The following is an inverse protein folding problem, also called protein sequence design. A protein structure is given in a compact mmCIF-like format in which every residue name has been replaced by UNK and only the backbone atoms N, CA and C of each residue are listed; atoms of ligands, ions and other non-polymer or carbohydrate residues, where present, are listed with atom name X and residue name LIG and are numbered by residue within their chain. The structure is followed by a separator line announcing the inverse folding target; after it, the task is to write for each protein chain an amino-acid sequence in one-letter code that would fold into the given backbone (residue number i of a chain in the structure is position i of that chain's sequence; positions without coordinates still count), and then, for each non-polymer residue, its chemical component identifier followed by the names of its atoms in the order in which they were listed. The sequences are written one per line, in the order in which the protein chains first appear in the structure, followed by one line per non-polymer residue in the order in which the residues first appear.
data_IF_680063088063
#
_entry.id   IF_680063088063
#
_cell.length_a   1.000
_cell.length_b   1.000
_cell.length_c   1.000
_cell.angle_alpha   90.00
_cell.angle_beta   90.00
_cell.angle_gamma   90.00
#
_symmetry.space_group_name_H-M   'P 1'
#
loop_
_entity.id
_entity.type
_entity.pdbx_description
1 polymer ?
#
# COMPACT_ATOMS: atom_id res chain seq x y z
N UNK A 1 -3.84 13.06 -16.37
CA UNK A 1 -4.49 11.92 -17.13
C UNK A 1 -5.17 11.59 -15.78
N UNK A 2 -6.30 12.00 -15.10
CA UNK A 2 -7.33 10.80 -13.88
C UNK A 2 -7.47 9.68 -14.42
N UNK A 3 -7.04 8.71 -12.99
CA UNK A 3 -7.06 7.28 -13.04
C UNK A 3 -8.89 7.37 -12.61
N UNK A 4 -9.55 5.93 -13.39
CA UNK A 4 -10.92 5.82 -12.87
C UNK A 4 -10.97 5.67 -11.70
N UNK A 5 -9.63 5.39 -10.48
CA UNK A 5 -10.30 5.51 -9.32
C UNK A 5 -9.58 6.23 -8.40
N UNK A 6 -9.86 7.48 -9.12
CA UNK A 6 -9.68 8.98 -8.35
C UNK A 6 -10.74 9.54 -8.33
N UNK A 7 -11.83 8.67 -9.06
CA UNK A 7 -13.47 9.67 -9.42
C UNK A 7 -14.27 8.96 -8.91
N UNK A 8 -13.63 7.83 -7.44
CA UNK A 8 -15.00 7.27 -6.52
C UNK A 8 -15.22 8.17 -5.66
N UNK A 9 -16.80 8.05 -5.17
CA UNK A 9 -16.72 8.97 -4.40
C UNK A 9 -16.30 8.85 -3.14
N UNK A 10 -15.19 9.50 -2.11
CA UNK A 10 -14.80 9.48 -0.82
C UNK A 10 -12.95 9.65 -1.34
N UNK A 11 -12.57 9.40 -3.21
CA UNK A 11 -11.33 9.20 -3.20
C UNK A 11 -10.55 10.21 -3.90
N UNK A 12 -11.49 11.44 -3.65
CA UNK A 12 -11.07 13.29 -4.77
C UNK A 12 -10.36 13.91 -3.73
N UNK A 13 -10.34 14.02 -2.15
CA UNK A 13 -9.62 14.41 -1.32
C UNK A 13 -8.34 13.13 -1.17
N UNK A 14 -7.87 12.18 -1.24
CA UNK A 14 -7.02 11.38 -1.52
C UNK A 14 -6.34 12.04 -2.75
N UNK A 15 -6.53 11.71 -3.67
CA UNK A 15 -5.83 11.99 -4.99
C UNK A 15 -5.29 13.98 -4.56
N UNK A 16 -5.87 14.76 -4.33
CA UNK A 16 -5.75 16.37 -3.86
C UNK A 16 -4.25 15.89 -2.83
N UNK A 17 -3.95 15.50 -1.86
CA UNK A 17 -3.07 15.08 -1.03
C UNK A 17 -2.05 14.41 -1.47
N UNK A 18 -2.09 13.03 -2.60
CA UNK A 18 -1.45 12.54 -2.83
C UNK A 18 -0.54 13.58 -4.20
N UNK A 19 -1.45 14.44 -4.59
CA UNK A 19 -0.49 15.54 -6.13
C UNK A 19 0.30 16.76 -5.14
N UNK A 20 -0.21 17.44 -3.50
CA UNK A 20 0.15 17.68 -3.06
C UNK A 20 1.71 17.24 -2.54
N UNK A 21 1.75 15.92 -2.17
CA UNK A 21 2.67 14.94 -1.93
C UNK A 21 3.87 15.13 -2.71
N UNK A 22 3.34 15.04 -4.20
CA UNK A 22 4.58 14.54 -5.03
C UNK A 22 4.94 15.88 -5.23
N UNK A 23 4.08 17.05 -5.29
CA UNK A 23 4.71 18.57 -5.08
C UNK A 23 6.06 18.77 -4.15
N UNK A 24 5.67 18.64 -3.24
CA UNK A 24 6.77 18.02 -1.80
C UNK A 24 7.50 17.64 -2.04
N UNK A 25 7.63 16.62 -2.69
CA UNK A 25 8.73 15.26 -2.64
C UNK A 25 9.27 15.66 -4.15
N UNK A 26 9.59 16.41 -5.02
CA UNK A 26 9.72 16.56 -5.93
C UNK A 26 10.92 18.27 -5.25
N UNK A 27 9.93 19.02 -4.29
CA UNK A 27 10.83 20.53 -3.62
C UNK A 27 12.01 19.80 -2.82
N UNK A 28 11.10 18.64 -2.04
CA UNK A 28 12.68 17.74 -0.82
C UNK A 28 14.18 17.28 -2.27
N UNK A 29 13.39 16.42 -3.00
CA UNK A 29 14.39 16.22 -4.14
C UNK A 29 15.54 17.07 -4.66
N UNK A 30 14.86 18.18 -5.03
CA UNK A 30 15.83 19.15 -5.50
C UNK A 30 16.58 19.94 -4.42
N UNK A 31 15.87 20.17 -3.13
CA UNK A 31 16.82 20.87 -2.18
C UNK A 31 17.78 20.04 -1.49
N UNK A 32 17.58 18.89 -1.62
CA UNK A 32 18.39 17.52 -0.99
C UNK A 32 19.38 17.71 -2.20
N UNK A 33 19.76 17.66 -3.49
CA UNK A 33 20.73 18.03 -4.31
C UNK A 33 21.68 19.49 -4.80
N UNK A 34 20.71 20.66 -4.17
CA UNK A 34 21.48 21.96 -3.66
C UNK A 34 22.22 21.62 -2.34
N UNK A 35 22.09 20.91 -1.44
CA UNK A 35 22.57 20.44 -0.37
C UNK A 35 23.86 20.05 -0.82
N UNK A 36 23.96 19.28 -1.39
CA UNK A 36 25.35 18.47 -1.96
C UNK A 36 26.39 19.44 -2.80
N UNK A 37 26.12 20.82 -3.32
CA UNK A 37 26.91 21.56 -4.15
C UNK A 37 27.06 22.73 -2.95
N UNK A 38 26.40 22.69 -2.29
CA UNK A 38 26.80 24.47 -1.18
C UNK A 38 27.62 23.88 0.11
N UNK A 39 28.22 24.82 0.44
CA UNK A 39 29.06 24.58 1.53
C UNK A 39 28.49 26.03 2.72
N UNK A 40 29.02 25.27 3.95
CA UNK A 40 29.46 26.75 4.82
C UNK A 40 27.76 26.78 5.46
N UNK A 41 27.40 28.21 6.03
CA UNK A 41 26.46 28.57 6.09
C UNK A 41 24.97 28.63 5.21
N UNK A 42 25.35 28.69 3.85
CA UNK A 42 24.42 28.67 2.81
C UNK A 42 23.51 27.03 2.49
N UNK A 43 24.33 26.04 3.10
CA UNK A 43 24.13 24.24 3.14
C UNK A 43 23.50 24.60 4.54
N UNK A 44 23.72 25.22 5.93
CA UNK A 44 22.97 24.80 7.14
C UNK A 44 21.39 25.61 7.12
N UNK A 45 21.71 26.61 6.23
CA UNK A 45 20.17 27.15 5.54
C UNK A 45 19.39 26.39 4.73
N UNK A 46 19.85 25.92 3.59
CA UNK A 46 19.18 24.56 3.08
C UNK A 46 18.70 23.60 3.68
N UNK A 47 19.94 22.79 4.63
CA UNK A 47 19.08 21.97 5.50
C UNK A 47 18.00 22.19 6.09
N UNK A 48 18.34 23.46 6.76
CA UNK A 48 16.88 23.85 7.63
C UNK A 48 15.33 23.97 6.95
N UNK A 49 15.69 24.54 5.52
CA UNK A 49 14.69 24.37 4.35
C UNK A 49 14.35 23.07 3.91
N UNK A 50 15.04 22.21 3.65
CA UNK A 50 14.57 20.68 3.69
C UNK A 50 13.99 20.44 4.69
N UNK A 51 14.61 20.04 5.93
CA UNK A 51 13.82 19.77 7.02
C UNK A 51 12.10 20.10 7.24
N UNK A 52 12.05 21.31 6.77
CA UNK A 52 10.82 21.96 6.83
C UNK A 52 9.86 21.36 5.75
N UNK A 53 10.45 20.99 4.74
CA UNK A 53 10.02 20.67 3.40
C UNK A 53 9.45 18.88 4.08
N UNK A 54 10.47 18.47 4.57
CA UNK A 54 9.99 16.55 4.92
C UNK A 54 9.15 16.21 6.58
N UNK A 55 9.06 17.74 6.62
CA UNK A 55 7.56 17.59 7.81
C UNK A 55 6.40 18.17 7.38
N UNK A 56 6.35 18.79 6.35
CA UNK A 56 5.47 19.32 5.43
C UNK A 56 4.51 18.08 4.87
N UNK A 57 5.57 17.40 4.31
CA UNK A 57 5.48 15.69 3.57
C UNK A 57 4.74 14.76 4.83
N UNK A 58 5.63 14.79 5.96
CA UNK A 58 4.82 13.58 6.88
C UNK A 58 4.07 14.09 7.16
N UNK A 59 2.87 15.32 7.41
CA UNK A 59 1.82 16.38 7.50
C UNK A 59 0.67 15.29 6.62
N UNK A 60 1.38 15.74 5.86
CA UNK A 60 0.19 15.41 4.00
C UNK A 60 0.35 13.49 4.42
N UNK A 61 1.18 12.72 4.73
CA UNK A 61 1.36 11.48 4.56
C UNK A 61 0.05 11.30 5.77
N UNK A 62 -0.08 11.93 6.69
CA UNK A 62 -0.28 11.92 7.84
C UNK A 62 -2.08 11.92 7.46
N UNK A 63 -2.45 12.91 6.99
CA UNK A 63 -3.89 13.36 6.71
C UNK A 63 -4.18 12.11 5.47
N UNK A 64 -3.08 11.66 4.59
CA UNK A 64 -3.85 10.67 3.43
C UNK A 64 -3.86 9.37 4.40
N UNK A 65 -3.48 9.01 5.48
CA UNK A 65 -3.68 7.71 6.82
C UNK A 65 -5.15 7.92 7.11
N UNK A 66 -5.82 9.08 7.31
CA UNK A 66 -6.74 9.83 7.83
C UNK A 66 -8.06 9.47 6.72
N UNK A 67 -7.71 10.02 5.65
CA UNK A 67 -8.61 9.37 4.53
C UNK A 67 -8.99 8.20 3.92
N UNK A 68 -7.58 7.69 3.85
CA UNK A 68 -7.75 5.86 3.63
C UNK A 68 -8.60 5.19 4.54
N UNK A 69 -9.12 5.84 5.89
CA UNK A 69 -10.20 5.03 6.96
C UNK A 69 -11.21 5.71 6.46
N UNK A 70 -11.79 6.62 6.07
CA UNK A 70 -12.94 7.14 4.66
C UNK A 70 -13.45 6.62 4.18
N UNK A 71 -12.38 5.80 3.15
CA UNK A 71 -12.85 5.16 2.12
C UNK A 71 -13.49 4.20 2.28
N UNK A 72 -14.26 3.74 1.60
CA UNK A 72 -15.31 2.37 1.69
C UNK A 72 -13.89 1.07 1.58
N UNK A 73 -14.32 -0.01 1.98
CA UNK A 73 -13.37 -1.02 2.64
C UNK A 73 -13.19 -2.04 1.13
N UNK A 74 -13.83 -1.82 0.33
CA UNK A 74 -14.18 -2.60 -1.15
C UNK A 74 -13.14 -2.31 -1.89
N UNK A 75 -12.79 -1.03 -1.80
CA UNK A 75 -11.97 0.21 -2.15
C UNK A 75 -10.10 0.03 -1.41
N UNK A 76 -10.56 0.40 -0.15
CA UNK A 76 -9.03 1.07 0.70
C UNK A 76 -7.75 -0.06 0.13
N UNK A 77 -8.18 -1.23 -0.38
CA UNK A 77 -7.11 -2.37 -0.26
C UNK A 77 -6.19 -1.67 -1.26
N UNK A 78 -6.68 -1.03 -2.26
CA UNK A 78 -6.11 -0.23 -3.32
C UNK A 78 -5.01 1.07 -3.11
N UNK A 79 -5.72 1.94 -2.15
CA UNK A 79 -4.72 3.08 -1.53
C UNK A 79 -3.95 2.63 -0.44
N UNK A 80 -4.73 1.90 0.53
CA UNK A 80 -3.54 1.57 1.74
C UNK A 80 -1.98 1.21 1.25
N UNK A 81 -1.98 0.54 0.27
CA UNK A 81 -0.65 0.38 -0.58
C UNK A 81 0.23 1.70 -0.65
N UNK A 82 -0.04 2.37 -1.55
CA UNK A 82 0.31 3.09 -1.89
C UNK A 82 1.03 4.70 -0.68
N UNK A 83 -0.26 4.63 0.33
CA UNK A 83 0.56 5.88 1.88
C UNK A 83 1.69 4.74 2.58
N UNK A 84 1.61 3.32 2.18
CA UNK A 84 2.95 2.92 2.92
C UNK A 84 3.97 3.58 2.09
N UNK A 85 4.10 2.98 0.31
CA UNK A 85 4.53 3.20 -0.39
C UNK A 85 5.43 5.13 -0.34
N UNK A 86 4.48 5.37 0.18
CA UNK A 86 5.26 6.99 0.12
C UNK A 86 5.88 7.20 1.66
N UNK A 87 5.31 7.10 2.56
CA UNK A 87 5.96 6.67 3.90
C UNK A 87 7.62 6.26 3.74
N UNK A 88 7.80 5.33 3.18
CA UNK A 88 8.80 4.40 2.90
C UNK A 88 10.06 4.94 2.04
N UNK A 89 9.39 5.91 0.94
CA UNK A 89 10.10 7.24 0.29
C UNK A 89 10.50 8.12 1.02
N UNK A 90 9.46 8.57 1.77
CA UNK A 90 9.56 9.56 2.97
C UNK A 90 11.14 9.72 3.31
N UNK A 91 11.06 8.41 4.10
CA UNK A 91 12.35 7.78 4.95
C UNK A 91 13.56 7.71 4.54
N UNK A 92 13.36 7.47 3.40
CA UNK A 92 14.87 7.33 2.13
C UNK A 92 15.19 8.91 2.16
N UNK A 93 14.34 9.65 2.01
CA UNK A 93 14.68 11.28 2.02
C UNK A 93 14.94 11.72 3.56
N UNK A 94 14.30 11.21 4.61
CA UNK A 94 15.04 11.84 5.89
C UNK A 94 16.03 10.99 6.22
N UNK A 95 16.53 10.05 5.84
CA UNK A 95 17.78 9.63 6.10
C UNK A 95 18.98 10.27 5.36
N UNK A 96 18.92 10.79 4.25
CA UNK A 96 19.53 11.09 3.49
C UNK A 96 20.13 12.88 4.08
N UNK A 97 18.80 13.38 4.41
CA UNK A 97 19.01 14.23 4.92
C UNK A 97 19.87 14.57 6.29
N UNK A 98 19.49 13.75 7.27
CA UNK A 98 20.40 13.68 7.84
C UNK A 98 21.89 13.40 8.03
N UNK A 99 21.90 12.61 6.93
CA UNK A 99 23.51 12.39 6.56
C UNK A 99 23.72 13.94 5.75
N UNK A 100 23.65 14.50 5.20
CA UNK A 100 23.96 15.66 4.90
C UNK A 100 23.92 16.70 6.21
N UNK A 101 23.03 16.64 6.79
CA UNK A 101 23.36 17.81 8.09
C UNK A 101 24.45 17.08 8.83
N UNK A 102 24.56 16.10 9.27
CA UNK A 102 25.94 15.64 9.81
C UNK A 102 27.21 15.69 9.40
N UNK A 103 27.32 15.76 8.16
CA UNK A 103 28.17 16.42 7.50
C UNK A 103 28.65 17.91 7.53
N UNK A 104 27.65 18.70 7.36
CA UNK A 104 27.67 19.73 8.00
C UNK A 104 28.41 20.09 8.53
N UNK A 105 28.07 19.65 10.07
CA UNK A 105 28.15 20.35 11.32
C UNK A 105 29.56 19.48 11.66
N UNK A 106 30.13 18.33 11.21
CA UNK A 106 31.66 17.76 10.89
C UNK A 106 32.49 18.98 10.26
N UNK A 107 32.04 19.53 9.03
CA UNK A 107 32.92 20.28 8.64
C UNK A 107 32.78 22.01 9.22
N UNK A 108 31.94 21.96 10.06
CA UNK A 108 32.19 23.56 11.18
C UNK A 108 33.05 23.28 12.12
N UNK A 109 33.52 22.04 12.57
CA UNK A 109 33.68 21.72 13.88
C UNK A 109 35.45 21.99 13.46
N UNK A 110 35.74 21.53 12.26
CA UNK A 110 37.60 21.52 12.06
C UNK A 110 37.83 22.71 12.19
N UNK A 111 37.44 23.82 11.49
CA UNK A 111 38.01 24.97 11.23
C UNK A 111 37.79 25.73 12.61
N UNK A 112 37.00 25.60 14.03
CA UNK A 112 37.28 26.05 15.16
C UNK A 112 38.11 25.12 16.12
N UNK A 113 38.74 24.26 15.61
CA UNK A 113 39.84 24.01 16.63
C UNK A 113 41.53 24.30 16.36
N UNK A 114 41.62 25.41 15.66
CA UNK A 114 43.02 25.84 15.54
C UNK A 114 43.70 27.65 16.16
N UNK A 115 43.11 27.43 17.66
CA UNK A 115 43.70 28.08 18.09
C UNK A 115 44.92 28.49 19.09
N UNK A 116 45.37 28.92 19.42
CA UNK A 116 47.06 28.34 20.47
C UNK A 116 46.45 28.04 21.72
N UNK A 117 47.85 27.15 21.92
CA UNK A 117 47.81 26.10 22.95
C UNK A 117 48.28 26.76 24.19
N UNK A 118 47.30 27.44 25.39
CA UNK A 118 47.82 28.11 26.80
C UNK A 118 46.61 28.51 27.48
N UNK A 119 46.75 27.98 28.74
CA UNK A 119 45.63 28.02 29.59
C UNK A 119 44.16 26.98 29.61
N UNK A 120 43.69 27.54 28.44
CA UNK A 120 42.41 27.43 28.31
C UNK A 120 42.17 25.23 27.74
N UNK A 121 43.21 24.72 27.40
CA UNK A 121 43.28 23.34 27.35
C UNK A 121 42.92 22.29 28.67
N UNK A 122 42.87 23.02 30.15
CA UNK A 122 42.41 22.00 31.07
C UNK A 122 40.61 22.49 31.21
N UNK A 123 40.45 23.63 30.76
CA UNK A 123 39.10 24.19 30.81
C UNK A 123 38.36 23.66 29.55
N UNK A 124 39.46 23.26 28.44
CA UNK A 124 38.68 22.78 27.31
C UNK A 124 38.77 20.93 27.93
N UNK A 125 39.64 20.82 28.41
CA UNK A 125 39.73 19.29 28.17
C UNK A 125 38.13 18.73 29.65
N UNK A 126 37.73 19.76 30.71
CA UNK A 126 37.05 19.45 31.28
C UNK A 126 35.59 19.54 30.56
N UNK A 127 35.57 20.61 29.69
CA UNK A 127 34.35 21.01 29.27
C UNK A 127 33.97 19.50 27.73
N UNK A 128 34.98 19.13 27.53
CA UNK A 128 34.99 18.18 26.46
C UNK A 128 34.56 16.72 26.96
N UNK A 129 34.92 16.58 28.15
CA UNK A 129 34.36 15.80 29.53
C UNK A 129 33.05 15.61 29.68
N UNK A 130 32.72 16.68 30.06
CA UNK A 130 31.08 17.17 30.20
C UNK A 130 30.39 17.12 29.37
N UNK A 131 31.14 17.16 28.09
CA UNK A 131 29.90 17.19 26.76
C UNK A 131 30.62 15.54 26.51
N UNK A 132 31.43 14.45 26.61
CA UNK A 132 31.17 13.08 26.18
C UNK A 132 30.50 12.89 26.93
N UNK A 133 29.62 13.04 28.45
CA UNK A 133 29.08 12.29 29.59
C UNK A 133 28.00 12.77 29.04
N UNK A 134 27.23 13.88 28.35
CA UNK A 134 26.51 14.71 27.97
C UNK A 134 25.98 13.75 26.67
N UNK A 135 26.84 13.81 26.04
CA UNK A 135 26.28 13.01 24.68
C UNK A 135 26.10 11.56 25.00
N UNK A 136 26.97 10.54 26.17
CA UNK A 136 26.68 9.39 26.41
C UNK A 136 25.22 9.39 27.10
N UNK A 137 24.74 10.14 27.89
CA UNK A 137 23.23 10.02 28.58
C UNK A 137 22.27 10.49 26.99
N UNK A 138 23.03 11.16 26.30
CA UNK A 138 21.50 11.56 25.34
C UNK A 138 21.82 10.08 24.71
N UNK A 139 22.77 9.67 24.18
CA UNK A 139 22.67 8.71 23.35
C UNK A 139 22.69 7.45 24.13
N UNK A 140 22.38 7.17 25.68
CA UNK A 140 21.52 6.08 26.34
C UNK A 140 20.27 6.35 26.59
N UNK A 141 19.72 7.48 26.26
CA UNK A 141 18.21 8.29 26.17
C UNK A 141 17.69 7.58 24.81
N UNK A 142 18.70 7.91 24.26
CA UNK A 142 18.35 7.50 22.63
C UNK A 142 17.97 6.04 22.28
N UNK A 143 18.72 5.15 23.11
CA UNK A 143 18.74 4.07 22.69
C UNK A 143 17.76 3.08 23.46
N UNK A 144 17.21 3.85 24.94
CA UNK A 144 15.95 3.20 25.58
C UNK A 144 14.59 3.81 24.81
N UNK A 145 14.68 4.86 23.99
CA UNK A 145 13.93 5.32 23.32
C UNK A 145 13.90 4.66 21.39
N UNK A 146 14.77 3.99 21.30
CA UNK A 146 14.94 3.40 20.33
C UNK A 146 14.32 1.66 20.33
N UNK A 147 14.96 1.42 21.66
CA UNK A 147 14.47 0.23 22.64
C UNK A 147 12.56 -0.25 22.55
N UNK A 148 12.05 0.98 23.15
CA UNK A 148 10.92 1.12 23.03
C UNK A 148 10.11 1.05 21.82
N UNK A 149 10.65 2.31 20.66
CA UNK A 149 9.90 2.26 19.72
C UNK A 149 9.67 0.78 18.32
N UNK A 150 11.12 0.08 19.01
CA UNK A 150 11.09 -1.77 18.31
C UNK A 150 10.42 -2.48 18.87
N UNK A 151 9.84 -2.31 20.20
CA UNK A 151 8.97 -3.31 21.17
C UNK A 151 7.21 -3.11 20.39
N UNK A 152 7.22 -1.74 20.26
CA UNK A 152 6.11 -0.75 19.55
C UNK A 152 5.56 -1.36 18.32
N UNK A 153 6.45 -1.54 17.78
CA UNK A 153 6.50 -1.88 15.71
C UNK A 153 6.52 -3.53 15.86
N UNK A 154 7.52 -3.95 16.96
CA UNK A 154 7.10 -5.39 16.98
C UNK A 154 5.52 -6.22 17.71
N UNK A 155 5.28 -5.49 18.71
CA UNK A 155 3.69 -5.33 18.77
C UNK A 155 2.36 -5.39 16.99
N UNK A 156 3.01 -4.29 16.90
CA UNK A 156 2.22 -3.85 15.66
C UNK A 156 2.60 -5.02 14.33
N UNK A 157 3.61 -5.20 14.23
CA UNK A 157 4.70 -6.58 13.45
C UNK A 157 3.44 -7.52 13.87
N UNK A 158 3.24 -8.21 14.76
CA UNK A 158 2.63 -9.22 15.57
C UNK A 158 1.30 -8.60 15.24
N UNK A 159 0.53 -7.89 15.49
CA UNK A 159 -1.02 -7.87 14.97
C UNK A 159 -1.38 -7.78 13.69
N UNK A 160 -0.28 -7.40 12.55
CA UNK A 160 -0.10 -7.69 11.15
C UNK A 160 0.07 -9.17 10.46
N UNK A 161 0.68 -9.59 11.24
CA UNK A 161 0.70 -11.61 11.33
C UNK A 161 -0.25 -12.05 11.40
N UNK A 162 -0.76 -11.74 12.45
CA UNK A 162 -2.24 -12.36 12.98
C UNK A 162 -3.64 -11.83 11.95
N UNK A 163 -3.71 -10.65 11.51
CA UNK A 163 -4.52 -10.20 10.35
C UNK A 163 -4.31 -10.67 9.05
N UNK A 164 -2.81 -10.93 8.84
CA UNK A 164 -2.40 -12.12 7.64
C UNK A 164 -2.75 -13.09 7.44
N UNK A 165 -3.00 -13.93 8.84
CA UNK A 165 -3.51 -15.14 9.16
C UNK A 165 -5.16 -15.70 9.33
N UNK A 166 -5.90 -13.99 9.61
CA UNK A 166 -6.65 -14.49 9.59
C UNK A 166 -7.44 -14.28 8.34
N UNK A 167 -7.04 -13.19 7.51
CA UNK A 167 -7.12 -12.79 6.15
C UNK A 167 -7.05 -14.40 5.11
N UNK A 168 -5.60 -14.86 5.74
CA UNK A 168 -5.56 -16.15 4.78
C UNK A 168 -6.55 -17.66 5.16
N UNK A 169 -7.26 -17.35 6.20
CA UNK A 169 -8.01 -18.05 6.80
C UNK A 169 -9.49 -17.83 5.47
N UNK A 170 -9.80 -16.73 5.15
CA UNK A 170 -10.57 -16.28 4.49
C UNK A 170 -10.83 -17.15 3.12
N UNK A 171 -9.03 -17.09 2.50
CA UNK A 171 -9.50 -16.54 1.11
C UNK A 171 -9.26 -18.66 1.29
N UNK A 172 -8.53 -19.32 1.65
CA UNK A 172 -9.14 -20.78 1.74
C UNK A 172 -10.43 -20.99 2.09
N UNK A 173 -11.31 -20.61 2.66
CA UNK A 173 -12.89 -20.65 3.03
C UNK A 173 -13.46 -20.51 1.05
N UNK A 174 -12.88 -19.06 1.02
CA UNK A 174 -13.82 -18.52 -0.26
C UNK A 174 -13.41 -20.00 -1.19
N UNK A 175 -11.79 -20.35 -1.42
CA UNK A 175 -11.46 -21.18 -2.50
C UNK A 175 -12.45 -22.87 -2.28
N UNK A 176 -12.65 -23.25 -1.04
CA UNK A 176 -13.38 -24.22 -1.10
C UNK A 176 -14.79 -24.02 -1.49
N UNK A 177 -15.39 -22.91 -1.12
CA UNK A 177 -16.52 -22.65 -1.46
C UNK A 177 -16.71 -22.84 -3.01
N UNK A 178 -15.95 -22.26 -3.58
CA UNK A 178 -15.73 -22.03 -5.36
C UNK A 178 -15.24 -23.24 -5.61
N UNK A 179 -14.65 -24.41 -4.91
CA UNK A 179 -14.60 -26.18 -5.73
C UNK A 179 -16.05 -26.78 -4.82
N UNK A 180 -16.79 -26.10 -4.02
CA UNK A 180 -17.69 -27.34 -3.67
C UNK A 180 -18.83 -26.07 -4.76
N UNK A 181 -19.06 -25.33 -5.03
CA UNK A 181 -19.53 -24.55 -6.29
C UNK A 181 -19.40 -25.44 -7.58
N UNK A 182 -18.59 -25.57 -7.94
CA UNK A 182 -18.03 -25.69 -9.06
C UNK A 182 -19.02 -27.38 -9.23
N UNK A 183 -18.74 -28.41 -8.09
CA UNK A 183 -19.44 -29.37 -8.24
C UNK A 183 -21.13 -29.47 -7.91
N UNK A 184 -21.74 -28.57 -7.26
CA UNK A 184 -22.84 -28.39 -7.76
C UNK A 184 -23.71 -28.04 -8.98
N UNK A 185 -22.69 -27.19 -9.69
CA UNK A 185 -22.80 -26.78 -11.41
C UNK A 185 -22.63 -27.94 -12.20
N UNK A 186 -21.61 -28.86 -11.59
CA UNK A 186 -21.63 -30.14 -12.64
C UNK A 186 -22.88 -31.18 -12.30
N UNK A 187 -23.29 -31.23 -11.14
CA UNK A 187 -24.56 -31.97 -10.71
C UNK A 187 -25.98 -31.23 -11.86
N UNK A 188 -25.77 -30.04 -11.85
CA UNK A 188 -27.27 -29.41 -12.28
C UNK A 188 -26.98 -29.69 -13.92
N UNK A 189 -25.25 -29.52 -14.34
CA UNK A 189 -25.47 -29.48 -15.55
C UNK A 189 -26.04 -31.06 -16.05
N UNK A 190 -25.36 -32.30 -15.27
CA UNK A 190 -25.82 -33.90 -15.63
C UNK A 190 -27.13 -33.68 -15.82
N UNK A 191 -27.89 -33.20 -14.40
CA UNK A 191 -29.27 -32.92 -14.51
C UNK A 191 -30.03 -32.73 -15.90
N UNK A 192 -29.88 -31.23 -16.17
CA UNK A 192 -30.41 -30.61 -17.65
C UNK A 192 -29.72 -31.43 -18.85
N UNK A 193 -29.00 -32.37 -19.02
CA UNK A 193 -28.83 -33.19 -20.06
C UNK A 193 -29.67 -34.76 -20.08
N UNK A 194 -29.81 -34.62 -18.71
CA UNK A 194 -30.89 -35.86 -18.43
C UNK A 194 -32.06 -35.34 -18.64
N UNK A 195 -32.72 -34.53 -18.80
CA UNK A 195 -34.24 -33.52 -19.17
C UNK A 195 -34.15 -33.37 -20.45
N UNK A 196 -33.25 -33.08 -20.50
CA UNK A 196 -33.16 -32.61 -22.06
C UNK A 196 -32.89 -33.88 -23.20
N UNK A 197 -32.11 -34.96 -22.77
CA UNK A 197 -32.29 -36.23 -23.82
C UNK A 197 -34.02 -36.89 -23.85
N UNK A 198 -34.52 -36.66 -22.68
CA UNK A 198 -36.05 -37.24 -22.59
C UNK A 198 -37.04 -36.52 -23.09
N UNK A 199 -36.59 -34.77 -22.91
CA UNK A 199 -37.47 -34.22 -24.19
C UNK A 199 -37.31 -34.40 -25.52
N UNK A 200 -36.34 -34.45 -26.05
CA UNK A 200 -36.13 -35.29 -27.72
C UNK A 200 -36.40 -36.09 -27.77
N UNK A 201 -36.24 -37.57 -27.18
CA UNK A 201 -36.80 -38.49 -27.44
C UNK A 201 -38.74 -38.79 -27.37
N UNK A 202 -39.11 -37.40 -26.89
CA UNK A 202 -40.74 -37.30 -25.73
C UNK A 202 -40.85 -36.55 -27.97
N UNK A 203 -40.29 -35.70 -27.89
CA UNK A 203 -40.50 -34.67 -28.88
C UNK A 203 -40.40 -35.69 -30.49
N UNK A 204 -39.45 -36.97 -30.57
CA UNK A 204 -39.84 -37.33 -31.85
C UNK A 204 -40.44 -38.75 -31.81
N UNK A 205 -41.36 -39.27 -30.56
CA UNK A 205 -42.24 -40.09 -30.24
C UNK A 205 -43.66 -39.50 -30.93
N UNK A 206 -43.59 -38.08 -30.30
CA UNK A 206 -45.11 -37.31 -31.11
C UNK A 206 -45.24 -36.75 -32.56
N UNK A 207 -43.77 -36.86 -32.88
CA UNK A 207 -43.87 -36.44 -34.59
C UNK A 207 -43.79 -37.83 -35.45
N UNK A 208 -43.90 -38.88 -34.93
CA UNK A 208 -43.95 -40.45 -35.13
C UNK A 208 -45.36 -40.50 -35.20
N UNK A 209 -45.80 -40.23 -34.31
CA UNK A 209 -47.69 -41.02 -33.89
C UNK A 209 -48.31 -39.90 -34.62
N UNK A 210 -47.90 -38.39 -35.04
CA UNK A 210 -48.68 -37.61 -35.78
C UNK A 210 -48.65 -37.84 -37.11
N UNK A 211 -47.47 -38.62 -37.36
CA UNK A 211 -47.10 -39.41 -39.31
C UNK A 211 -47.98 -40.42 -39.65
N UNK A 212 -47.99 -41.61 -38.21
CA UNK A 212 -48.99 -42.14 -38.76
C UNK A 212 -50.15 -41.91 -38.72
N UNK A 213 -50.93 -41.13 -37.93
CA UNK A 213 -52.19 -40.84 -37.82
C UNK A 213 -52.59 -40.25 -39.40
N UNK A 214 -51.91 -39.42 -39.93
CA UNK A 214 -51.75 -39.08 -41.38
C UNK A 214 -51.91 -39.58 -42.27
N UNK A 215 -50.88 -40.87 -42.21
CA UNK A 215 -50.79 -41.62 -43.27
C UNK A 215 -52.26 -42.77 -43.20
N UNK A 216 -52.40 -42.92 -41.98
CA UNK A 216 -54.01 -43.67 -42.08
C UNK A 216 -54.44 -43.02 -42.71
N UNK A 217 -55.21 -42.20 -42.40
CA UNK A 217 -56.31 -41.34 -42.64
C UNK A 217 -56.03 -41.09 -44.17
N UNK A 218 -55.06 -40.99 -44.66
CA UNK A 218 -54.79 -40.85 -46.32
C UNK A 218 -55.01 -42.94 -47.09
N UNK A 219 -54.57 -43.69 -46.19
CA UNK A 219 -54.60 -44.78 -46.89
C UNK A 219 -56.45 -44.84 -46.45
N UNK A 220 -57.29 -44.85 -45.82
CA UNK A 220 -58.68 -44.66 -45.62
C UNK A 220 -59.35 -44.22 -46.64
N UNK A 221 -58.71 -42.74 -47.13
CA UNK A 221 -59.53 -41.70 -48.20
C UNK A 221 -58.95 -42.80 -49.49
N UNK A 222 -58.06 -42.97 -49.44
CA UNK A 222 -57.84 -43.54 -50.48
C UNK A 222 -58.14 -44.91 -51.02
N UNK A 223 -58.36 -46.05 -49.85
CA UNK A 223 -59.50 -47.30 -50.15
C UNK A 223 -61.04 -46.60 -49.75
N UNK A 224 -61.27 -45.95 -49.82
CA UNK A 224 -62.99 -45.43 -49.75
C UNK A 224 -63.24 -44.87 -51.84
N UNK A 225 -61.98 -44.18 -52.40
CA UNK A 225 -62.28 -43.20 -53.09
C UNK A 225 -61.67 -44.40 -54.77
N UNK A 226 -61.13 -45.86 -54.31
CA UNK A 226 -61.06 -46.87 -54.89
C UNK A 226 -61.90 -47.88 -54.74
#
# INVERSE_FOLDING_TARGET
MSNALDSEPGSELFASYEDDFKLVQADITQKLEQIAELSGEPKKAAIRAAQRAVEEADEIISQMRIEVQNIPTNIRSKFSPRVRNYDHDLDRHKQSLKRAAAEADRAGNIYAGKGPIGQDSVYEQRQQLLSGTERLERSSQRLTNSQRVAAETENVGAGILSDLHAQRSVLVRANENISMGEQYIGKSVSTIRGMSRRMATNRIITIAIITVLVLLIIAVIFSKFR
#
